data_IF_452689027054
#
_entry.id   IF_452689027054
#
_cell.length_a   1.000
_cell.length_b   1.000
_cell.length_c   1.000
_cell.angle_alpha   90.00
_cell.angle_beta   90.00
_cell.angle_gamma   90.00
#
_symmetry.space_group_name_H-M   'P 1'
#
loop_
_entity.id
_entity.type
_entity.pdbx_description
1 polymer ?
#
# COMPACT_ATOMS: atom_id res chain seq x y z
N UNK A 1 0.15 16.26 -23.89
CA UNK A 1 1.03 15.81 -23.56
C UNK A 1 1.42 15.78 -22.63
N UNK A 2 2.44 16.86 -21.75
CA UNK A 2 2.29 17.40 -20.48
C UNK A 2 1.64 16.87 -19.64
N UNK A 3 -0.01 16.91 -19.96
CA UNK A 3 -0.39 15.96 -18.69
C UNK A 3 -0.37 14.94 -18.46
N UNK A 4 -0.06 13.95 -19.84
CA UNK A 4 -0.09 12.69 -19.73
C UNK A 4 0.79 11.78 -18.65
N UNK A 5 1.90 12.45 -18.98
CA UNK A 5 3.56 12.10 -18.28
C UNK A 5 3.41 12.29 -17.11
N UNK A 6 2.44 14.12 -16.60
CA UNK A 6 2.39 13.79 -14.91
C UNK A 6 1.53 12.68 -14.18
N UNK A 7 0.57 12.27 -15.02
CA UNK A 7 -0.41 11.64 -14.59
C UNK A 7 0.40 9.89 -14.48
N UNK A 8 1.16 9.81 -15.23
CA UNK A 8 1.96 8.57 -15.17
C UNK A 8 3.33 8.73 -14.45
N UNK A 9 3.92 9.75 -14.03
CA UNK A 9 5.05 9.88 -13.25
C UNK A 9 4.19 9.47 -11.47
N UNK A 10 2.77 10.00 -11.59
CA UNK A 10 2.09 9.83 -10.25
C UNK A 10 1.87 8.70 -9.93
N UNK A 11 1.64 7.22 -11.38
CA UNK A 11 0.68 6.60 -10.95
C UNK A 11 2.07 5.51 -10.73
N UNK A 12 3.14 5.73 -10.98
CA UNK A 12 4.60 5.20 -10.98
C UNK A 12 5.16 5.39 -10.11
N UNK A 13 5.06 6.93 -9.21
CA UNK A 13 5.49 6.94 -8.02
C UNK A 13 4.69 6.03 -6.85
N UNK A 14 3.31 6.23 -7.05
CA UNK A 14 2.40 6.15 -5.70
C UNK A 14 2.70 4.37 -6.13
N UNK A 15 2.87 3.49 -7.30
CA UNK A 15 3.00 2.39 -7.22
C UNK A 15 4.34 1.90 -6.64
N UNK A 16 5.60 2.50 -6.72
CA UNK A 16 6.47 2.55 -5.61
C UNK A 16 6.19 2.96 -4.19
N UNK A 17 5.98 3.52 -3.89
CA UNK A 17 4.91 3.70 -2.79
C UNK A 17 4.47 2.38 -2.18
N UNK A 18 3.13 2.07 -3.08
CA UNK A 18 2.90 1.07 -2.50
C UNK A 18 3.53 -0.52 -2.23
N UNK A 19 4.45 -0.56 -3.28
CA UNK A 19 5.39 -1.69 -2.88
C UNK A 19 6.28 -1.63 -1.76
N UNK A 20 7.29 -0.89 -1.92
CA UNK A 20 7.80 -0.38 -0.37
C UNK A 20 7.01 -0.82 0.80
N UNK A 21 5.81 -0.28 0.67
CA UNK A 21 5.32 -0.64 2.19
C UNK A 21 4.65 -2.29 2.49
N UNK A 22 4.39 -3.00 1.25
CA UNK A 22 3.89 -3.93 1.10
C UNK A 22 5.47 -5.26 0.65
N UNK A 23 6.14 -5.15 -0.21
CA UNK A 23 6.95 -6.11 -0.71
C UNK A 23 8.02 -5.54 0.09
N UNK A 24 8.79 -4.20 0.13
CA UNK A 24 10.29 -3.94 0.74
C UNK A 24 9.95 -3.97 2.09
N UNK A 25 9.10 -3.90 2.72
CA UNK A 25 9.10 -3.43 4.49
C UNK A 25 8.94 -5.40 4.93
N UNK A 26 8.17 -6.18 3.80
CA UNK A 26 8.13 -7.35 4.49
C UNK A 26 9.01 -8.08 4.29
N UNK A 27 9.96 -8.09 3.74
CA UNK A 27 10.55 -9.28 2.73
C UNK A 27 12.03 -8.76 3.42
N UNK A 28 12.63 -7.77 3.73
CA UNK A 28 13.43 -7.23 4.82
C UNK A 28 14.58 -7.33 3.82
N UNK A 29 14.81 -7.92 2.86
CA UNK A 29 16.21 -8.09 2.08
C UNK A 29 15.98 -8.67 0.60
N UNK A 30 16.90 -8.48 0.02
CA UNK A 30 17.07 -9.63 -1.22
C UNK A 30 17.18 -10.82 -1.62
N UNK A 31 16.07 -11.20 -1.91
CA UNK A 31 16.00 -12.92 -1.79
C UNK A 31 16.91 -13.44 -2.74
N UNK A 32 17.39 -14.36 -2.88
CA UNK A 32 17.72 -15.60 -4.34
C UNK A 32 17.30 -15.45 -5.75
N UNK A 33 16.21 -15.43 -5.79
CA UNK A 33 15.19 -15.32 -6.87
C UNK A 33 14.56 -13.59 -7.44
N UNK A 34 15.27 -13.11 -6.32
CA UNK A 34 15.11 -11.03 -7.04
C UNK A 34 15.82 -11.17 -7.89
N UNK A 35 15.68 -9.98 -8.76
CA UNK A 35 16.44 -9.57 -10.09
C UNK A 35 16.16 -8.28 -10.29
N UNK A 36 16.76 -7.15 -11.20
CA UNK A 36 16.32 -6.39 -11.60
C UNK A 36 15.24 -6.23 -12.30
N UNK A 37 15.40 -7.53 -13.23
CA UNK A 37 13.79 -7.65 -14.02
C UNK A 37 12.38 -7.74 -13.23
N UNK A 38 12.77 -8.91 -12.06
CA UNK A 38 11.17 -9.19 -11.29
C UNK A 38 11.56 -7.48 -10.23
N UNK A 39 11.94 -6.65 -9.49
CA UNK A 39 11.60 -5.86 -9.50
C UNK A 39 11.10 -4.58 -10.17
N UNK A 40 11.22 -4.32 -11.47
CA UNK A 40 10.75 -3.79 -12.57
C UNK A 40 8.73 -4.45 -12.67
N UNK A 41 9.20 -5.50 -13.04
CA UNK A 41 8.34 -6.30 -12.91
C UNK A 41 6.91 -6.18 -12.42
N UNK A 42 7.17 -6.19 -10.60
CA UNK A 42 6.61 -6.14 -9.58
C UNK A 42 6.19 -4.91 -9.62
N UNK A 43 7.28 -3.75 -9.73
CA UNK A 43 6.94 -2.09 -9.39
C UNK A 43 5.68 -1.91 -10.78
N UNK A 44 5.63 -2.32 -11.67
CA UNK A 44 5.10 -2.19 -12.74
C UNK A 44 3.47 -2.72 -12.53
N UNK A 45 3.64 -3.82 -12.00
CA UNK A 45 2.16 -4.97 -11.60
C UNK A 45 1.63 -3.62 -10.25
N UNK A 46 1.98 -3.33 -9.51
CA UNK A 46 1.68 -2.31 -8.25
C UNK A 46 1.50 -1.16 -8.93
N UNK A 47 1.91 -0.53 -10.34
CA UNK A 47 1.48 0.82 -10.47
C UNK A 47 0.32 0.19 -11.29
N UNK A 48 0.07 -0.99 -12.10
CA UNK A 48 -1.22 -1.20 -12.85
C UNK A 48 -2.43 -0.85 -11.32
N UNK A 49 -2.26 -1.43 -10.57
CA UNK A 49 -2.83 -2.03 -9.40
C UNK A 49 -3.33 -0.23 -8.70
N UNK A 50 -1.81 0.82 -8.57
CA UNK A 50 -1.89 2.29 -8.49
C UNK A 50 -3.11 3.09 -9.09
N UNK A 51 -3.07 2.91 -10.28
CA UNK A 51 -3.68 3.52 -11.38
C UNK A 51 -5.47 3.17 -10.80
N UNK A 52 -5.42 1.66 -10.60
CA UNK A 52 -7.13 1.58 -9.85
C UNK A 52 -7.34 2.52 -9.16
N UNK A 53 -6.49 2.24 -8.02
CA UNK A 53 -6.81 2.96 -6.69
C UNK A 53 -6.52 4.61 -6.80
N UNK A 54 -5.73 5.36 -7.51
CA UNK A 54 -6.21 6.87 -7.82
C UNK A 54 -7.20 7.03 -8.95
N UNK A 55 -7.49 6.33 -9.33
CA UNK A 55 -9.06 5.94 -10.25
C UNK A 55 -10.03 6.09 -9.43
N UNK A 56 -10.15 5.31 -8.60
CA UNK A 56 -11.15 4.89 -7.72
C UNK A 56 -11.64 6.52 -6.60
N UNK A 57 -10.44 6.92 -6.05
CA UNK A 57 -10.43 7.78 -5.34
C UNK A 57 -10.89 9.20 -6.00
N UNK A 58 -10.43 9.53 -7.85
CA UNK A 58 -11.12 10.56 -8.76
C UNK A 58 -12.26 10.52 -8.88
N UNK A 59 -12.89 9.11 -9.05
CA UNK A 59 -14.59 9.08 -9.97
C UNK A 59 -15.46 8.94 -8.79
N UNK A 60 -14.50 8.61 -7.00
CA UNK A 60 -15.78 8.68 -6.14
C UNK A 60 -15.63 10.14 -5.33
N UNK A 61 -14.81 11.12 -5.68
CA UNK A 61 -14.41 11.71 -4.90
C UNK A 61 -13.81 11.62 -3.52
N UNK A 62 -13.25 10.48 -3.14
CA UNK A 62 -13.25 9.75 -1.93
C UNK A 62 -12.67 10.91 -0.90
N UNK A 63 -13.18 11.00 0.07
CA UNK A 63 -12.79 12.40 0.89
C UNK A 63 -13.30 11.73 2.51
N UNK A 64 -13.48 10.76 2.98
CA UNK A 64 -13.58 10.07 4.05
C UNK A 64 -12.50 9.31 4.24
N UNK A 65 -11.76 8.54 5.75
CA UNK A 65 -11.17 7.86 5.90
C UNK A 65 -11.62 6.10 5.34
N UNK A 66 -12.88 6.35 6.00
CA UNK A 66 -13.44 4.86 5.46
C UNK A 66 -13.70 4.35 4.07
N UNK A 67 -14.13 5.75 3.59
CA UNK A 67 -14.11 5.07 1.86
C UNK A 67 -12.78 5.26 1.13
N UNK A 68 -11.86 5.90 1.76
CA UNK A 68 -10.51 5.48 1.92
C UNK A 68 -10.05 4.01 1.98
N UNK A 69 -10.27 3.18 3.09
CA UNK A 69 -10.04 2.14 3.41
C UNK A 69 -10.74 0.99 2.71
N UNK A 70 -11.98 1.76 1.99
CA UNK A 70 -12.65 0.70 0.85
C UNK A 70 -11.63 0.67 -0.27
N UNK A 71 -11.45 2.01 -1.16
CA UNK A 71 -10.65 1.83 -2.28
C UNK A 71 -9.01 1.22 -2.03
N UNK A 72 -8.82 1.39 -0.61
CA UNK A 72 -7.37 0.52 -0.42
C UNK A 72 -7.55 -0.98 -0.20
N UNK A 73 -8.64 -1.59 -0.07
CA UNK A 73 -9.24 -2.90 0.21
C UNK A 73 -9.31 -3.64 -1.58
N UNK A 74 -9.96 -2.80 -2.23
CA UNK A 74 -10.15 -3.11 -3.63
C UNK A 74 -8.62 -3.02 -3.95
N UNK A 75 -7.09 -2.22 -3.73
CA UNK A 75 -6.10 -2.54 -4.65
C UNK A 75 -5.68 -2.99 -3.95
N UNK A 76 -5.17 -3.69 -2.35
CA UNK A 76 -5.46 -4.84 -1.63
C UNK A 76 -5.69 -6.37 -2.84
N UNK A 77 -7.19 -6.67 -3.10
CA UNK A 77 -7.27 -7.32 -3.47
C UNK A 77 -7.13 -7.88 -5.17
N UNK A 78 -6.66 -6.61 -5.61
CA UNK A 78 -6.68 -6.61 -6.74
C UNK A 78 -4.82 -7.16 -6.94
N UNK A 79 -3.96 -6.75 -5.81
CA UNK A 79 -2.71 -7.31 -5.74
C UNK A 79 -2.82 -8.78 -5.19
N UNK A 80 -3.51 -9.20 -4.24
CA UNK A 80 -3.26 -10.39 -3.86
C UNK A 80 -4.10 -11.39 -4.42
N UNK A 81 -5.86 -11.14 -4.84
CA UNK A 81 -6.58 -11.54 -5.02
C UNK A 81 -6.29 -11.75 -6.61
N UNK A 82 -5.57 -10.89 -7.90
CA UNK A 82 -5.46 -11.18 -8.95
C UNK A 82 -4.29 -11.30 -9.39
N UNK A 83 -3.35 -10.49 -8.74
CA UNK A 83 -1.51 -10.66 -9.85
C UNK A 83 -0.95 -11.65 -8.63
N UNK A 84 -1.37 -12.23 -7.25
CA UNK A 84 -0.32 -13.14 -6.64
C UNK A 84 -1.23 -14.06 -6.24
N UNK A 85 -2.35 -14.14 -6.20
CA UNK A 85 -3.32 -15.13 -5.36
C UNK A 85 -3.55 -15.55 -4.26
N UNK A 86 -2.75 -15.02 -3.28
CA UNK A 86 -2.32 -15.81 -1.78
C UNK A 86 -3.94 -15.05 -1.23
N UNK A 87 -4.75 -14.42 -1.84
CA UNK A 87 -6.39 -14.10 -0.70
C UNK A 87 -6.73 -15.38 -1.01
N UNK A 88 -6.83 -16.55 -1.31
CA UNK A 88 -7.13 -17.54 -1.21
C UNK A 88 -6.96 -19.05 -0.74
N UNK A 89 -5.69 -18.87 -0.05
CA UNK A 89 -4.39 -19.94 0.58
C UNK A 89 -5.00 -20.13 1.64
N UNK A 90 -5.61 -18.95 2.70
CA UNK A 90 -6.20 -19.45 4.11
C UNK A 90 -7.34 -18.88 4.39
N UNK A 91 -8.44 -19.39 3.62
CA UNK A 91 -9.78 -18.49 3.79
C UNK A 91 -10.20 -18.94 5.00
N UNK A 92 -11.01 -18.02 5.99
CA UNK A 92 -11.12 -16.88 5.45
C UNK A 92 -9.96 -15.52 6.09
N UNK A 93 -8.68 -16.02 6.55
CA UNK A 93 -7.80 -15.25 7.15
C UNK A 93 -7.43 -14.48 6.02
N UNK A 94 -7.12 -15.33 4.88
CA UNK A 94 -5.50 -14.91 3.87
C UNK A 94 -6.76 -13.27 3.24
N UNK A 95 -7.99 -13.28 3.01
CA UNK A 95 -8.89 -12.32 2.58
C UNK A 95 -8.71 -10.79 3.60
N UNK A 96 -8.31 -11.03 4.96
CA UNK A 96 -8.39 -9.92 5.33
C UNK A 96 -6.54 -9.44 5.62
N UNK A 97 -5.95 -11.01 6.26
CA UNK A 97 -4.39 -10.48 5.99
C UNK A 97 -3.39 -9.90 4.97
N UNK A 98 -4.04 -10.31 4.21
CA UNK A 98 -3.04 -10.11 2.73
C UNK A 98 -4.15 -8.73 2.22
N UNK A 99 -5.12 -8.89 1.35
CA UNK A 99 -5.85 -7.43 1.00
C UNK A 99 -6.28 -6.78 2.08
N UNK A 100 -6.45 -6.58 3.69
CA UNK A 100 -6.73 -5.74 4.12
C UNK A 100 -5.86 -4.96 5.27
N UNK A 101 -5.70 -6.22 5.83
CA UNK A 101 -4.57 -5.64 7.22
C UNK A 101 -3.23 -5.42 6.20
N UNK A 102 -2.79 -6.16 5.31
CA UNK A 102 -0.93 -5.69 4.65
C UNK A 102 -1.57 -4.53 3.34
N UNK A 103 -2.32 -4.49 2.53
CA UNK A 103 -2.11 -3.77 1.74
C UNK A 103 -2.88 -2.36 1.93
N UNK A 104 -4.64 -2.78 2.63
CA UNK A 104 -5.55 -1.66 2.55
C UNK A 104 -4.80 -0.74 4.08
N UNK A 105 -4.67 -1.68 5.10
CA UNK A 105 -4.44 -0.69 6.55
C UNK A 105 -2.47 -0.66 6.36
N UNK A 106 -1.28 -1.06 5.88
CA UNK A 106 -0.07 -0.90 5.75
C UNK A 106 0.10 0.41 4.65
N UNK A 107 0.23 -0.28 3.48
CA UNK A 107 0.39 0.04 2.24
C UNK A 107 0.12 1.23 2.20
N UNK A 108 -1.96 1.36 2.11
CA UNK A 108 -2.71 2.88 1.60
C UNK A 108 -2.30 3.73 2.86
N UNK A 109 -2.95 3.27 3.93
CA UNK A 109 -3.12 4.20 5.23
C UNK A 109 -2.19 4.64 5.59
N UNK A 110 -1.15 3.84 5.90
CA UNK A 110 0.29 4.42 6.58
C UNK A 110 1.12 4.91 5.31
N UNK A 111 1.24 3.85 4.30
CA UNK A 111 2.72 4.42 3.57
C UNK A 111 2.07 6.03 2.80
N UNK A 112 1.00 5.27 1.90
CA UNK A 112 0.27 6.47 0.70
C UNK A 112 -0.60 7.40 1.57
N UNK A 113 -1.41 7.73 2.54
CA UNK A 113 -2.06 8.91 3.27
C UNK A 113 -1.12 9.26 4.57
N UNK A 114 -1.30 8.49 5.45
CA UNK A 114 -0.98 9.44 6.91
C UNK A 114 0.75 9.70 6.66
N UNK A 115 1.41 9.46 6.21
CA UNK A 115 2.67 9.70 5.82
C UNK A 115 2.76 11.05 4.99
N UNK A 116 2.57 10.95 3.87
CA UNK A 116 2.44 11.91 2.93
C UNK A 116 1.58 13.69 3.74
N UNK A 117 0.36 12.99 4.35
CA UNK A 117 -0.06 13.97 5.16
C UNK A 117 0.37 14.57 6.45
N UNK A 118 1.29 13.80 6.95
CA UNK A 118 2.31 14.57 8.14
C UNK A 118 3.79 15.55 7.72
N UNK A 119 4.05 14.77 6.07
CA UNK A 119 5.27 15.38 5.70
C UNK A 119 4.53 16.87 5.37
N UNK A 120 3.40 17.10 4.76
CA UNK A 120 3.13 18.16 4.52
C UNK A 120 2.53 18.83 5.52
N UNK A 121 1.90 18.74 6.92
CA UNK A 121 2.31 19.63 8.09
C UNK A 121 3.82 20.15 8.22
N UNK A 122 4.91 20.15 7.74
CA UNK A 122 6.12 20.71 8.02
C UNK A 122 6.67 20.65 9.16
N UNK A 123 6.35 20.03 10.22
CA UNK A 123 6.70 19.53 11.50
C UNK A 123 7.57 18.13 11.16
N UNK A 124 9.03 18.86 11.90
CA UNK A 124 10.08 18.22 11.89
C UNK A 124 9.65 16.76 13.02
N UNK A 125 9.21 17.21 14.02
CA UNK A 125 9.08 16.23 15.06
C UNK A 125 7.87 14.83 14.51
N UNK A 126 6.80 15.41 13.97
CA UNK A 126 6.29 14.45 13.88
C UNK A 126 6.33 13.92 12.69
N UNK A 127 6.94 14.32 11.64
CA UNK A 127 7.51 13.58 10.60
C UNK A 127 8.85 12.46 11.53
N UNK A 128 9.81 12.78 12.42
CA UNK A 128 10.76 11.60 12.78
C UNK A 128 9.22 10.87 13.73
N UNK A 129 9.11 11.33 14.77
CA UNK A 129 7.95 10.15 15.34
C UNK A 129 7.07 9.47 14.38
N UNK A 130 6.90 9.75 12.86
CA UNK A 130 6.36 8.68 12.76
C UNK A 130 7.38 7.63 11.49
N UNK A 131 8.55 8.18 11.07
CA UNK A 131 9.23 7.77 10.36
C UNK A 131 10.42 6.45 11.33
N UNK A 132 10.34 7.11 12.72
CA UNK A 132 11.07 6.20 13.68
C UNK A 132 10.13 4.97 14.41
N UNK A 133 8.81 5.20 14.02
CA UNK A 133 7.87 4.03 14.61
C UNK A 133 7.48 2.91 13.34
N UNK A 134 7.35 3.87 12.48
CA UNK A 134 7.40 2.61 11.24
C UNK A 134 8.67 2.14 10.98
N UNK A 135 10.29 2.42 11.04
CA UNK A 135 11.08 1.90 11.25
C UNK A 135 11.68 0.88 12.38
N UNK A 136 11.21 1.41 14.10
CA UNK A 136 10.62 0.31 14.85
C UNK A 136 10.03 -0.97 14.36
N UNK A 137 9.06 -0.45 13.65
CA UNK A 137 7.84 -2.11 12.87
C UNK A 137 8.49 -2.59 11.89
N UNK A 138 9.24 -1.98 11.31
CA UNK A 138 10.39 -2.25 10.30
C UNK A 138 11.18 -3.56 10.68
N UNK A 139 12.10 -2.89 11.71
CA UNK A 139 13.14 -3.78 12.27
C UNK A 139 12.37 -5.08 12.92
N UNK A 140 11.36 -4.83 13.43
CA UNK A 140 10.89 -6.27 14.44
C UNK A 140 10.37 -6.81 13.42
N UNK A 141 9.60 -6.56 12.50
CA UNK A 141 8.86 -7.54 11.19
C UNK A 141 9.96 -8.58 10.14
N UNK A 142 10.99 -7.78 9.82
CA UNK A 142 12.23 -7.93 9.61
C UNK A 142 12.75 -10.03 10.77
N UNK A 143 12.97 -9.35 11.44
CA UNK A 143 13.39 -10.78 12.47
C UNK A 143 12.64 -11.94 12.00
N UNK A 144 11.11 -11.92 11.41
CA UNK A 144 10.42 -13.16 11.23
C UNK A 144 11.28 -14.02 10.29
N UNK A 145 11.77 -13.31 9.12
CA UNK A 145 12.55 -13.96 8.06
C UNK A 145 13.71 -15.09 8.59
N UNK A 146 14.23 -14.64 9.60
CA UNK A 146 15.75 -15.42 10.49
C UNK A 146 14.73 -16.87 10.92
N UNK A 147 13.52 -17.38 11.36
CA UNK A 147 12.76 -18.16 11.57
C UNK A 147 12.31 -18.98 10.76
N UNK A 148 11.85 -18.18 9.32
CA UNK A 148 10.86 -18.88 8.29
C UNK A 148 11.95 -19.80 7.11
N UNK A 149 13.25 -18.79 7.02
CA UNK A 149 14.03 -18.98 5.96
C UNK A 149 15.22 -20.19 6.70
N UNK A 150 15.34 -19.79 8.13
CA UNK A 150 16.38 -19.96 9.15
C UNK A 150 17.99 -19.31 8.59
N UNK A 151 17.95 -18.39 7.58
CA UNK A 151 19.10 -17.98 7.62
C UNK A 151 18.70 -16.46 8.04
N UNK A 152 19.40 -15.48 8.59
CA UNK A 152 19.91 -14.10 8.58
C UNK A 152 20.21 -13.49 7.83
N UNK A 153 20.00 -12.46 7.23
CA UNK A 153 20.66 -11.53 6.25
C UNK A 153 21.38 -10.64 7.71
N UNK A 154 22.58 -10.77 7.30
CA UNK A 154 24.21 -9.84 7.79
C UNK A 154 23.42 -8.52 8.66
N UNK A 155 23.70 -7.79 9.68
CA UNK A 155 23.74 -6.57 9.41
C UNK A 155 23.62 -5.65 8.36
N UNK A 156 24.59 -5.48 7.71
CA UNK A 156 24.95 -5.04 6.10
C UNK A 156 24.34 -4.59 5.32
N UNK A 157 24.03 -6.19 5.25
CA UNK A 157 22.84 -6.70 4.02
C UNK A 157 21.55 -6.13 4.20
N UNK A 158 20.84 -6.33 5.45
CA UNK A 158 19.67 -5.05 5.76
C UNK A 158 20.09 -3.82 5.66
N UNK A 159 21.21 -2.80 6.20
CA UNK A 159 21.35 -1.87 5.97
C UNK A 159 21.22 -1.87 4.94
N UNK A 160 21.97 -2.14 4.16
CA UNK A 160 22.25 -1.37 2.51
C UNK A 160 20.72 -1.71 1.87
N UNK A 161 19.89 -2.53 2.34
CA UNK A 161 18.72 -2.98 1.33
C UNK A 161 17.90 -1.87 1.97
N UNK A 162 17.44 -2.08 3.21
CA UNK A 162 16.65 -0.99 3.72
C UNK A 162 16.86 0.73 3.38
N UNK A 163 17.83 1.27 3.22
CA UNK A 163 19.01 2.87 2.98
C UNK A 163 18.55 2.44 1.54
N UNK A 164 18.91 1.95 0.54
CA UNK A 164 18.31 1.58 -0.64
C UNK A 164 17.01 2.05 -1.16
N UNK A 165 16.33 1.30 -0.53
CA UNK A 165 14.72 1.14 -0.83
C UNK A 165 14.36 2.23 -0.44
N UNK A 166 14.66 2.69 1.04
CA UNK A 166 14.21 4.30 1.54
C UNK A 166 14.70 5.26 1.05
N UNK A 167 15.75 5.52 -0.17
CA UNK A 167 16.14 6.38 -0.93
C UNK A 167 15.27 6.53 -1.66
N UNK A 168 14.85 5.20 -2.67
CA UNK A 168 14.18 5.09 -3.80
C UNK A 168 12.64 5.85 -3.26
N UNK A 169 12.26 5.26 -2.17
CA UNK A 169 10.90 5.78 -1.69
C UNK A 169 10.57 7.26 -1.37
N UNK A 170 11.97 7.92 -0.87
CA UNK A 170 12.08 9.39 -0.40
C UNK A 170 11.57 9.98 -1.77
N UNK A 171 12.68 9.51 -3.05
CA UNK A 171 12.10 9.86 -4.35
C UNK A 171 10.59 9.58 -4.96
N UNK A 172 10.29 8.72 -4.38
CA UNK A 172 8.80 8.33 -4.89
C UNK A 172 8.05 9.16 -3.95
N UNK A 173 8.36 10.01 -3.01
CA UNK A 173 6.85 10.80 -2.23
C UNK A 173 7.59 12.12 -3.29
N UNK A 174 8.65 12.49 -3.09
CA UNK A 174 8.99 13.68 -3.50
C UNK A 174 8.46 13.72 -4.86
N UNK A 175 8.34 12.62 -5.71
CA UNK A 175 7.64 13.03 -7.49
C UNK A 175 6.44 13.16 -7.07
N UNK A 176 5.44 12.28 -5.96
CA UNK A 176 4.58 12.20 -6.16
C UNK A 176 4.01 13.58 -5.75
N UNK A 177 4.34 14.07 -4.51
CA UNK A 177 4.12 15.72 -4.31
C UNK A 177 4.59 16.43 -5.54
N UNK A 178 5.56 16.45 -6.43
CA UNK A 178 5.24 17.35 -7.52
C UNK A 178 4.19 16.74 -8.66
N UNK A 179 4.07 16.48 -9.06
CA UNK A 179 2.66 15.50 -9.53
C UNK A 179 1.30 15.95 -9.20
N UNK A 180 1.69 15.86 -7.79
CA UNK A 180 -0.17 15.98 -7.45
C UNK A 180 -0.61 17.44 -7.60
N UNK A 181 -0.17 18.29 -7.13
CA UNK A 181 -0.34 19.75 -8.12
C UNK A 181 -1.39 19.62 -9.21
N UNK A 182 -0.99 18.46 -10.20
CA UNK A 182 -2.15 18.58 -11.14
C UNK A 182 -2.92 17.22 -10.84
N UNK A 183 -4.48 17.81 -11.37
CA UNK A 183 -5.47 17.00 -11.29
C UNK A 183 -5.33 15.37 -11.26
N UNK A 184 -6.03 14.60 -10.92
CA UNK A 184 -5.50 12.97 -11.68
C UNK A 184 -7.14 12.91 -11.93
N UNK A 185 -6.98 13.05 -13.51
CA UNK A 185 -7.86 12.95 -14.72
C UNK A 185 -7.71 12.22 -15.62
N UNK A 186 -8.04 10.56 -15.00
CA UNK A 186 -7.57 9.43 -16.04
C UNK A 186 -8.44 9.53 -17.47
N UNK A 187 -8.37 9.01 -18.28
CA UNK A 187 -8.91 9.02 -19.89
C UNK A 187 -9.66 7.58 -19.85
N UNK A 188 -10.84 8.12 -20.44
CA UNK A 188 -11.40 6.62 -20.29
C UNK A 188 -10.81 5.34 -20.90
N UNK A 189 -10.15 5.95 -22.20
CA UNK A 189 -9.20 4.46 -22.43
C UNK A 189 -8.06 4.11 -21.54
N UNK A 190 -7.40 5.10 -20.84
CA UNK A 190 -6.66 4.43 -20.01
C UNK A 190 -7.51 3.46 -19.17
N UNK A 191 -8.80 3.66 -18.43
CA UNK A 191 -9.59 2.99 -17.85
C UNK A 191 -9.58 1.67 -18.30
N UNK A 192 -10.10 1.68 -19.35
CA UNK A 192 -10.54 0.33 -20.18
C UNK A 192 -9.61 -0.31 -20.78
N UNK A 193 -7.83 -0.06 -20.90
CA UNK A 193 -6.80 -0.56 -20.92
C UNK A 193 -6.01 -1.23 -20.10
N UNK A 194 -6.34 -0.55 -18.88
CA UNK A 194 -5.96 -1.15 -17.36
C UNK A 194 -7.17 -2.39 -16.88
N UNK A 195 -8.29 -1.78 -16.79
CA UNK A 195 -9.56 -3.20 -16.51
C UNK A 195 -9.14 -3.93 -17.44
N UNK A 196 -9.53 -3.92 -18.74
CA UNK A 196 -8.48 -5.20 -19.77
C UNK A 196 -7.14 -5.81 -19.34
N UNK A 197 -6.16 -5.05 -18.97
CA UNK A 197 -5.23 -5.76 -18.41
C UNK A 197 -5.74 -7.17 -17.35
N UNK A 198 -6.53 -6.01 -16.20
CA UNK A 198 -6.62 -6.91 -15.21
C UNK A 198 -7.30 -8.16 -15.65
N UNK A 199 -8.16 -8.36 -16.45
CA UNK A 199 -9.36 -8.91 -17.37
C UNK A 199 -8.49 -10.00 -17.71
N UNK A 200 -8.10 -9.63 -18.61
CA UNK A 200 -6.58 -10.73 -19.06
C UNK A 200 -5.95 -11.65 -17.98
N UNK A 201 -5.22 -10.83 -17.75
CA UNK A 201 -4.61 -11.69 -16.20
C UNK A 201 -5.44 -12.33 -15.59
N UNK A 202 -6.58 -12.28 -14.68
CA UNK A 202 -7.40 -12.97 -14.26
C UNK A 202 -7.79 -13.95 -15.19
N UNK A 203 -8.19 -13.75 -16.25
CA UNK A 203 -8.89 -15.01 -17.16
C UNK A 203 -7.98 -15.68 -17.41
N UNK A 204 -6.88 -15.57 -17.85
CA UNK A 204 -5.63 -16.66 -18.67
C UNK A 204 -4.48 -17.00 -16.88
N UNK A 205 -4.75 -16.22 -15.75
CA UNK A 205 -3.98 -16.54 -14.57
C UNK A 205 -3.97 -17.29 -13.53
N UNK A 206 -5.05 -16.05 -13.03
CA UNK A 206 -5.76 -15.94 -11.88
C UNK A 206 -6.45 -17.32 -11.54
N UNK A 207 -7.60 -17.23 -12.85
CA UNK A 207 -9.04 -18.80 -12.29
C UNK A 207 -8.14 -19.95 -12.70
N UNK A 208 -7.36 -20.53 -13.77
CA UNK A 208 -6.49 -21.16 -13.47
C UNK A 208 -5.75 -21.84 -12.10
N UNK A 209 -5.27 -20.83 -11.79
CA UNK A 209 -4.79 -21.00 -10.62
C UNK A 209 -5.82 -21.19 -9.34
N UNK A 210 -6.43 -20.32 -9.67
CA UNK A 210 -7.28 -20.54 -7.88
C UNK A 210 -8.88 -20.02 -8.46
N UNK A 211 -9.49 -21.18 -8.89
CA UNK A 211 -11.14 -21.32 -9.37
C UNK A 211 -11.55 -20.40 -8.56
N UNK A 212 -11.72 -20.36 -7.22
CA UNK A 212 -12.43 -19.51 -6.27
C UNK A 212 -12.84 -18.25 -6.35
N UNK A 213 -11.27 -17.68 -6.98
CA UNK A 213 -11.48 -16.28 -7.31
C UNK A 213 -12.68 -16.18 -8.10
N UNK A 214 -13.22 -17.00 -8.98
CA UNK A 214 -14.40 -16.47 -9.80
C UNK A 214 -15.75 -15.86 -8.72
N UNK A 215 -16.02 -16.51 -7.63
CA UNK A 215 -17.09 -16.09 -6.88
C UNK A 215 -16.11 -15.32 -5.63
N UNK A 216 -15.21 -15.17 -5.16
CA UNK A 216 -14.76 -14.57 -3.89
C UNK A 216 -14.47 -12.97 -4.17
N UNK A 217 -13.14 -12.54 -5.88
CA UNK A 217 -13.60 -11.63 -5.70
C UNK A 217 -14.52 -10.56 -6.25
N UNK A 218 -15.66 -11.09 -7.10
CA UNK A 218 -16.67 -10.21 -7.47
C UNK A 218 -17.18 -9.70 -6.33
N UNK A 219 -17.39 -10.47 -5.11
CA UNK A 219 -18.40 -10.30 -4.02
C UNK A 219 -17.26 -9.14 -3.47
N UNK A 220 -16.00 -9.35 -2.85
CA UNK A 220 -15.46 -8.91 -2.44
C UNK A 220 -15.21 -6.88 -3.19
N UNK A 221 -14.85 -7.02 -4.28
CA UNK A 221 -14.90 -6.02 -5.09
C UNK A 221 -16.02 -5.02 -5.08
N UNK A 222 -17.05 -5.85 -5.13
CA UNK A 222 -18.60 -5.50 -5.41
C UNK A 222 -18.51 -4.86 -3.89
N UNK A 223 -18.65 -5.45 -3.17
CA UNK A 223 -18.95 -4.91 -1.86
C UNK A 223 -18.22 -3.23 -1.38
N UNK A 224 -16.68 -3.22 -2.01
CA UNK A 224 -16.27 -2.05 -1.94
C UNK A 224 -16.41 -1.35 -2.58
N UNK A 225 -16.96 -1.19 -3.68
CA UNK A 225 -17.53 -0.37 -4.56
C UNK A 225 -18.33 0.12 -4.28
N UNK A 226 -19.45 -0.74 -4.13
CA UNK A 226 -20.89 -0.03 -3.24
C UNK A 226 -20.51 0.91 -2.34
N UNK A 227 -19.72 0.52 -1.65
CA UNK A 227 -19.63 1.28 0.00
C UNK A 227 -18.90 2.78 -0.89
N UNK A 228 -18.14 2.76 -1.78
CA UNK A 228 -17.71 3.92 -2.61
C UNK A 228 -18.73 4.34 -3.06
N UNK A 229 -19.62 3.99 -3.84
CA UNK A 229 -20.64 5.03 -4.45
C UNK A 229 -21.28 5.11 -3.86
N UNK A 230 -21.88 4.62 -2.52
CA UNK A 230 -22.63 5.02 -1.22
C UNK A 230 -22.21 6.59 -0.96
N UNK A 231 -20.50 6.51 -0.85
CA UNK A 231 -20.00 7.64 -0.17
C UNK A 231 -20.06 9.06 -1.09
N UNK A 232 -19.72 8.72 -2.10
CA UNK A 232 -19.45 9.33 -3.06
C UNK A 232 -19.70 11.02 -3.27
N UNK A 233 -21.67 10.60 -2.68
CA UNK A 233 -22.15 12.44 -2.45
C UNK A 233 -21.82 13.16 -1.04
N UNK A 234 -20.67 12.49 -0.29
CA UNK A 234 -20.54 13.06 1.38
C UNK A 234 -19.56 14.11 1.43
N UNK A 235 -20.14 15.22 1.80
CA UNK A 235 -19.75 16.27 1.51
C UNK A 235 -18.01 16.39 2.89
N UNK A 236 -17.00 16.90 2.04
CA UNK A 236 -15.84 16.61 2.25
C UNK A 236 -14.59 17.06 1.21
N UNK A 237 -13.56 17.77 1.42
CA UNK A 237 -12.32 17.82 0.70
C UNK A 237 -12.03 16.23 0.09
N UNK A 238 -11.70 16.02 -1.15
CA UNK A 238 -11.55 14.53 -1.72
C UNK A 238 -9.77 14.57 -1.16
N UNK A 239 -9.24 13.10 -0.46
CA UNK A 239 -7.79 13.16 -0.30
C UNK A 239 -7.00 13.51 -1.43
N UNK A 240 -6.88 13.29 -2.58
CA UNK A 240 -6.23 13.58 -3.90
C UNK A 240 -6.21 14.93 -3.74
N UNK A 241 -7.11 16.23 -3.21
CA UNK A 241 -6.74 17.45 -3.20
C UNK A 241 -6.02 17.84 -1.82
N UNK A 242 -6.49 17.13 -0.87
CA UNK A 242 -6.39 17.44 0.43
C UNK A 242 -4.43 16.95 0.68
N UNK A 243 -4.07 15.74 0.01
CA UNK A 243 -2.98 15.59 -0.31
C UNK A 243 -1.78 16.54 -1.36
N UNK A 244 -2.46 17.58 -1.56
CA UNK A 244 -1.45 18.56 -2.46
C UNK A 244 -0.96 19.72 -1.43
N UNK A 245 0.43 20.09 -1.80
CA UNK A 245 0.71 20.89 -0.94
C UNK A 245 2.21 21.56 -1.03
N UNK A 246 3.09 21.80 -0.22
CA UNK A 246 4.42 22.04 -0.22
C UNK A 246 5.39 21.80 1.05
N UNK A 247 6.01 20.46 0.37
CA UNK A 247 6.98 20.03 2.06
C UNK A 247 8.65 20.54 1.75
N UNK A 248 8.63 20.78 2.43
CA UNK A 248 10.08 21.12 3.13
C UNK A 248 11.22 20.14 2.77
N UNK A 249 12.16 20.40 1.53
CA UNK A 249 13.01 19.17 1.09
C UNK A 249 13.79 18.59 2.33
N UNK A 250 14.13 19.34 3.52
CA UNK A 250 14.59 18.56 4.89
C UNK A 250 13.60 17.33 5.31
N UNK A 251 12.59 17.56 5.32
CA UNK A 251 11.38 16.52 6.02
C UNK A 251 11.43 15.57 5.28
N UNK A 252 11.37 15.26 3.52
CA UNK A 252 12.03 13.93 3.15
C UNK A 252 13.17 13.50 3.73
N UNK A 253 14.30 13.74 4.19
CA UNK A 253 15.32 13.78 4.65
C UNK A 253 15.26 12.87 6.14
N UNK A 254 14.22 13.54 6.85
CA UNK A 254 14.10 13.14 7.96
C UNK A 254 13.31 11.50 8.09
N UNK A 255 13.21 10.97 6.91
CA UNK A 255 13.09 9.57 6.73
C UNK A 255 13.76 8.99 6.75
N UNK A 256 15.18 9.32 6.52
CA UNK A 256 16.18 8.34 6.73
C UNK A 256 16.42 7.60 8.03
N UNK A 257 15.30 8.31 9.16
CA UNK A 257 15.25 7.71 10.36
C UNK A 257 14.37 6.27 10.33
N UNK A 258 13.86 6.22 9.55
CA UNK A 258 13.15 4.78 8.90
C UNK A 258 14.22 3.70 9.16
N UNK A 259 14.89 3.92 8.08
CA UNK A 259 15.47 2.63 8.22
C UNK A 259 16.79 2.82 9.39
N UNK A 260 17.75 4.07 9.33
CA UNK A 260 18.29 4.15 10.76
C UNK A 260 17.94 3.04 11.85
N UNK A 261 16.62 3.27 12.49
CA UNK A 261 15.52 2.54 13.85
C UNK A 261 15.52 1.16 12.93
N UNK A 262 14.80 0.90 12.12
CA UNK A 262 14.90 -0.34 11.46
C UNK A 262 16.44 -1.20 11.61
N UNK A 263 17.28 -0.37 11.58
CA UNK A 263 18.54 -1.25 11.51
C UNK A 263 19.21 -1.46 12.99
N UNK A 264 18.95 -0.26 13.48
CA UNK A 264 18.79 -0.50 15.31
C UNK A 264 18.15 -1.60 15.91
N UNK A 265 17.33 -1.82 15.49
CA UNK A 265 16.01 -2.86 16.12
C UNK A 265 16.85 -4.28 15.69
N UNK A 266 17.00 -4.09 14.53
CA UNK A 266 17.34 -5.70 13.60
C UNK A 266 18.89 -6.01 14.62
N UNK A 267 19.90 -4.66 14.35
CA UNK A 267 21.17 -5.16 15.07
C UNK A 267 20.89 -5.09 16.93
N UNK A 268 20.01 -5.53 17.36
CA UNK A 268 19.91 -5.51 18.71
C UNK A 268 19.11 -6.84 18.91
N UNK A 269 18.55 -6.97 17.77
CA UNK A 269 18.03 -9.00 17.89
C UNK A 269 19.01 -9.36 17.17
N UNK A 270 20.10 -8.79 16.59
CA UNK A 270 20.91 -9.97 16.03
C UNK A 270 22.01 -10.59 16.86
N UNK A 271 22.37 -8.67 17.80
CA UNK A 271 23.58 -9.18 18.93
C UNK A 271 22.90 -9.94 20.09
N UNK A 272 21.75 -10.32 20.49
CA UNK A 272 20.50 -10.61 21.55
C UNK A 272 20.88 -11.98 20.91
N UNK A 273 20.40 -12.76 19.65
CA UNK A 273 20.42 -13.82 18.95
C UNK A 273 18.96 -14.11 19.23
N UNK A 274 18.35 -13.06 19.26
CA UNK A 274 16.28 -12.79 19.10
C UNK A 274 15.59 -13.44 18.09
N UNK A 275 15.82 -14.76 18.05
CA UNK A 275 14.46 -15.54 16.99
C UNK A 275 13.18 -15.87 17.25
N UNK A 276 12.27 -14.23 17.11
CA UNK A 276 10.81 -14.15 16.95
C UNK A 276 10.15 -14.56 16.11
N UNK A 277 9.13 -14.46 16.10
CA UNK A 277 7.46 -15.10 15.26
C UNK A 277 7.33 -13.67 15.08
N UNK A 278 7.51 -12.57 14.77
CA UNK A 278 7.16 -11.51 14.80
C UNK A 278 5.98 -10.80 13.70
N UNK A 279 6.13 -11.80 12.90
CA UNK A 279 4.55 -11.23 11.78
C UNK A 279 3.29 -12.49 12.96
N UNK A 280 3.72 -13.59 13.39
CA UNK A 280 2.28 -13.86 14.32
C UNK A 280 1.68 -12.63 14.78
N UNK A 281 2.37 -11.83 15.30
CA UNK A 281 1.41 -11.14 16.53
C UNK A 281 1.70 -9.82 15.54
N UNK A 282 1.76 -9.47 14.31
CA UNK A 282 1.48 -8.73 12.80
C UNK A 282 0.10 -9.46 12.55
N UNK A 283 0.05 -10.68 12.21
CA UNK A 283 -0.96 -11.55 11.55
C UNK A 283 -2.11 -11.40 12.90
N UNK A 284 -2.32 -11.58 13.84
CA UNK A 284 -3.36 -11.74 15.12
C UNK A 284 -3.56 -10.37 15.48
N UNK A 285 -3.02 -9.68 15.12
CA UNK A 285 -3.47 -7.95 15.53
C UNK A 285 -4.18 -7.41 14.46
N UNK A 286 -3.94 -7.51 12.97
CA UNK A 286 -4.37 -6.93 12.34
C UNK A 286 -5.46 -8.11 10.78
N UNK A 287 -5.25 -8.61 11.45
CA UNK A 287 -6.24 -9.52 10.56
C UNK A 287 -7.67 -9.34 10.92
N UNK A 288 -7.56 -9.64 12.57
CA UNK A 288 -9.32 -9.17 13.12
C UNK A 288 -9.18 -7.83 12.66
N UNK A 289 -8.14 -6.26 12.68
CA UNK A 289 -8.63 -5.09 12.36
C UNK A 289 -8.90 -4.98 11.28
N UNK A 290 -8.41 -6.28 10.26
CA UNK A 290 -8.72 -5.19 8.71
C UNK A 290 -10.11 -5.89 8.46
N UNK A 291 -10.96 -6.97 9.17
CA UNK A 291 -11.91 -7.47 8.86
C UNK A 291 -13.14 -6.28 10.02
N UNK A 292 -12.93 -5.74 10.93
CA UNK A 292 -13.45 -4.86 11.23
C UNK A 292 -13.48 -3.53 11.13
N UNK A 293 -12.60 -2.70 10.57
CA UNK A 293 -12.14 -1.52 10.03
C UNK A 293 -12.86 -1.99 8.23
N UNK A 294 -12.91 -3.22 8.02
CA UNK A 294 -14.01 -2.70 6.27
C UNK A 294 -15.43 -2.92 6.90
N UNK A 295 -15.75 -3.68 7.63
CA UNK A 295 -17.11 -4.17 8.41
C UNK A 295 -18.01 -2.71 8.38
N UNK A 296 -16.74 -1.87 9.44
CA UNK A 296 -17.15 -0.59 9.80
C UNK A 296 -17.42 0.48 8.80
N UNK A 297 -16.38 0.60 7.86
CA UNK A 297 -16.22 1.09 6.78
C UNK A 297 -17.69 1.15 5.64
N UNK A 298 -18.26 -0.61 5.47
CA UNK A 298 -19.37 -0.55 4.62
C UNK A 298 -20.60 0.22 5.96
N UNK A 299 -20.39 0.02 7.07
CA UNK A 299 -21.44 0.34 7.96
C UNK A 299 -21.76 2.08 8.00
N UNK A 300 -20.68 2.40 7.89
CA UNK A 300 -20.47 4.20 7.40
C UNK A 300 -20.80 4.33 6.43
N UNK A 301 -20.58 3.86 5.19
CA UNK A 301 -20.94 3.75 3.68
C UNK A 301 -23.05 3.99 3.36
N UNK A 302 -23.22 2.66 4.45
CA UNK A 302 -24.44 2.40 4.62
C UNK A 302 -25.37 3.33 5.10
N UNK A 303 -24.62 4.27 6.25
CA UNK A 303 -25.36 5.58 7.03
C UNK A 303 -25.24 6.75 6.53
N UNK A 304 -24.46 6.82 5.54
CA UNK A 304 -24.34 8.12 4.56
C UNK A 304 -25.63 8.56 3.82
N UNK A 305 -26.06 8.99 4.47
CA UNK A 305 -27.22 9.89 3.65
C UNK A 305 -27.22 10.33 2.34
N UNK A 306 -28.06 9.83 1.33
CA UNK A 306 -28.02 9.89 0.06
C UNK A 306 -28.91 11.31 -0.19
N UNK A 307 -28.35 12.66 -0.14
CA UNK A 307 -29.32 13.50 0.08
C UNK A 307 -29.87 13.74 -1.44
N UNK A 308 -30.85 13.35 -2.09
CA UNK A 308 -31.35 12.92 -3.60
C UNK A 308 -31.52 14.71 -3.37
N UNK A 309 -31.52 15.42 -3.55
CA UNK A 309 -31.45 16.56 -4.34
C UNK A 309 -31.70 15.99 -5.97
#
# INVERSE_FOLDING_TARGET
MKAFFIQLLRVLAVGYLLIYFSEHLFWAQIRPDDSLANWLSTWLAYSLAAFVFLTLLSVFKVASKWALFLAAAVFGWLVEGVIVQTTYEQLPLSISFTGLAWHALISVMLGWYAIPKLLLQNSPFATLRVAGLTGLGYGLWAIYWWVEEGQASSIAEFATFSFLSTGVLIFAYWLNNLASKHPFAPSRLAIGLNLLAFLLFFVFVTVPAAPVALFLLPILLGSAIWGLWKTRQTPGEPFLESLTGTIRWWNYLLLLLLPLSAVAVYSLAWALDLRLYTNWVLYIITTPLGFGLFGYSLYQAWRAKTTLS
#
